data_IF_693784390919
#
_entry.id   IF_693784390919
#
_cell.length_a   1.000
_cell.length_b   1.000
_cell.length_c   1.000
_cell.angle_alpha   90.00
_cell.angle_beta   90.00
_cell.angle_gamma   90.00
#
_symmetry.space_group_name_H-M   'P 1'
#
loop_
_entity.id
_entity.type
_entity.pdbx_description
1 polymer ?
#
# COMPACT_ATOMS: atom_id res chain seq x y z
N UNK A 1 -5.61 -59.01 -51.69
CA UNK A 1 -4.48 -58.98 -50.54
C UNK A 1 -4.29 -57.14 -50.33
N UNK A 2 -4.28 -57.27 -49.05
CA UNK A 2 -4.34 -55.78 -48.90
C UNK A 2 -2.78 -55.75 -47.91
N UNK A 3 -2.34 -54.76 -48.34
CA UNK A 3 -0.55 -54.07 -48.16
C UNK A 3 -1.17 -52.75 -48.11
N UNK A 4 -1.37 -52.77 -46.89
CA UNK A 4 -0.04 -51.99 -45.32
C UNK A 4 0.78 -50.81 -46.03
N UNK A 5 -0.69 -49.44 -45.96
CA UNK A 5 -0.12 -48.15 -46.11
C UNK A 5 0.45 -47.73 -44.67
N UNK A 6 1.86 -48.10 -44.24
CA UNK A 6 2.41 -47.52 -43.14
C UNK A 6 2.45 -46.16 -43.06
N UNK A 7 1.43 -44.96 -42.30
CA UNK A 7 1.39 -44.23 -42.33
C UNK A 7 2.39 -44.40 -40.83
N UNK A 8 3.22 -44.37 -40.92
CA UNK A 8 4.25 -43.30 -39.55
C UNK A 8 3.58 -42.20 -39.38
N UNK A 9 2.93 -41.94 -38.46
CA UNK A 9 2.39 -40.58 -37.52
C UNK A 9 3.34 -39.91 -36.82
N UNK A 10 4.61 -39.21 -37.96
CA UNK A 10 4.76 -38.07 -37.24
C UNK A 10 3.39 -37.19 -36.70
N UNK A 11 2.76 -37.22 -36.05
CA UNK A 11 2.12 -36.19 -35.36
C UNK A 11 2.88 -35.60 -33.94
N UNK A 12 3.85 -35.01 -34.30
CA UNK A 12 4.17 -33.77 -33.03
C UNK A 12 3.13 -33.09 -33.16
N UNK A 13 1.82 -33.31 -32.49
CA UNK A 13 0.94 -32.08 -31.85
C UNK A 13 1.92 -31.01 -31.63
N UNK A 14 2.20 -29.62 -32.94
CA UNK A 14 2.65 -28.30 -33.01
C UNK A 14 0.74 -27.79 -32.22
N UNK A 15 1.07 -27.77 -31.08
CA UNK A 15 0.13 -26.78 -30.42
C UNK A 15 0.29 -25.50 -30.82
N UNK A 16 -0.61 -24.70 -31.38
CA UNK A 16 -1.19 -23.40 -31.62
C UNK A 16 -0.30 -22.57 -30.26
N UNK A 17 0.50 -22.24 -30.43
CA UNK A 17 0.53 -20.56 -29.45
C UNK A 17 0.15 -20.82 -27.75
N UNK A 18 0.28 -22.15 -27.26
CA UNK A 18 0.14 -21.56 -25.48
C UNK A 18 0.80 -20.60 -24.46
N UNK A 19 0.34 -19.34 -24.41
CA UNK A 19 0.99 -18.02 -24.62
C UNK A 19 2.78 -17.99 -23.60
N UNK A 20 3.49 -17.81 -24.97
CA UNK A 20 4.44 -18.48 -24.38
C UNK A 20 5.22 -17.73 -23.38
N UNK A 21 5.57 -18.64 -22.78
CA UNK A 21 6.80 -17.79 -21.24
C UNK A 21 6.76 -16.96 -20.79
N UNK A 22 7.17 -15.75 -21.23
CA UNK A 22 7.50 -14.85 -21.23
C UNK A 22 5.95 -13.98 -20.95
N UNK A 23 5.05 -14.60 -21.51
CA UNK A 23 3.59 -13.66 -20.99
C UNK A 23 3.27 -14.59 -19.55
N UNK A 24 3.51 -15.37 -19.30
CA UNK A 24 3.17 -16.52 -18.01
C UNK A 24 4.19 -15.71 -16.79
N UNK A 25 5.59 -15.52 -17.32
CA UNK A 25 6.33 -14.75 -16.43
C UNK A 25 6.15 -13.32 -15.73
N UNK A 26 5.52 -12.64 -17.09
CA UNK A 26 4.62 -11.47 -16.95
C UNK A 26 3.81 -11.22 -16.05
N UNK A 27 2.56 -12.30 -16.20
CA UNK A 27 1.59 -12.55 -15.41
C UNK A 27 2.17 -12.66 -13.68
N UNK A 28 2.69 -13.23 -13.65
CA UNK A 28 3.54 -13.65 -12.41
C UNK A 28 3.96 -12.56 -11.59
N UNK A 29 4.41 -11.68 -12.38
CA UNK A 29 5.35 -10.31 -11.56
C UNK A 29 3.88 -9.36 -11.41
N UNK A 30 3.49 -9.50 -12.43
CA UNK A 30 1.93 -8.65 -12.28
C UNK A 30 1.52 -8.89 -10.78
N UNK A 31 0.84 -10.32 -10.62
CA UNK A 31 -0.01 -10.65 -9.68
C UNK A 31 0.88 -10.71 -8.37
N UNK A 32 2.20 -10.68 -8.27
CA UNK A 32 2.95 -10.08 -6.97
C UNK A 32 2.91 -8.44 -6.75
N UNK A 33 3.11 -8.42 -7.97
CA UNK A 33 2.98 -6.23 -7.23
C UNK A 33 1.34 -6.05 -7.35
N UNK A 34 0.51 -6.88 -7.74
CA UNK A 34 -1.22 -6.12 -7.38
C UNK A 34 -0.76 -6.74 -5.80
N UNK A 35 -0.47 -8.15 -5.03
CA UNK A 35 -0.20 -8.85 -3.95
C UNK A 35 0.71 -7.87 -2.87
N UNK A 36 1.80 -7.32 -3.22
CA UNK A 36 2.41 -5.85 -2.62
C UNK A 36 1.57 -4.85 -2.51
N UNK A 37 0.35 -4.03 -3.29
CA UNK A 37 -0.24 -2.83 -3.11
C UNK A 37 -1.30 -3.73 -1.98
N UNK A 38 -1.75 -4.90 -1.94
CA UNK A 38 -2.65 -5.20 -1.31
C UNK A 38 -2.27 -5.07 0.09
N UNK A 39 -1.08 -5.97 0.45
CA UNK A 39 -0.34 -6.05 1.94
C UNK A 39 -0.21 -4.42 2.26
N UNK A 40 -0.11 -3.52 1.35
CA UNK A 40 0.49 -1.83 1.52
C UNK A 40 -1.11 -1.53 2.16
N UNK A 41 -2.22 -1.85 1.23
CA UNK A 41 -3.73 -1.28 1.60
C UNK A 41 -4.11 -1.95 3.20
N UNK A 42 -3.48 -3.09 3.21
CA UNK A 42 -4.28 -3.45 4.77
C UNK A 42 -3.28 -2.83 5.64
N UNK A 43 -2.26 -3.18 5.79
CA UNK A 43 -0.84 -1.83 6.74
C UNK A 43 -1.72 -0.56 6.80
N UNK A 44 -2.30 -0.12 5.60
CA UNK A 44 -3.16 1.58 6.06
C UNK A 44 -4.15 1.20 6.80
N UNK A 45 -5.01 0.38 6.26
CA UNK A 45 -6.50 -0.18 7.35
C UNK A 45 -6.08 -0.47 9.14
N UNK A 46 -5.08 -1.18 9.14
CA UNK A 46 -4.38 -1.12 10.33
C UNK A 46 -4.08 0.05 11.16
N UNK A 47 -2.91 1.04 10.51
CA UNK A 47 -2.84 2.25 10.85
C UNK A 47 -4.18 3.21 11.57
N UNK A 48 -5.31 3.19 10.68
CA UNK A 48 -6.55 3.90 10.76
C UNK A 48 -6.96 2.74 12.08
N UNK A 49 -7.28 1.34 12.00
CA UNK A 49 -7.95 0.63 13.63
C UNK A 49 -7.49 1.03 14.79
N UNK A 50 -6.00 0.92 14.56
CA UNK A 50 -5.11 1.33 15.73
C UNK A 50 -5.41 3.20 16.33
N UNK A 51 -5.61 3.90 15.48
CA UNK A 51 -5.87 5.56 15.87
C UNK A 51 -7.26 5.47 15.97
N UNK A 52 -8.22 4.37 15.44
CA UNK A 52 -9.80 4.70 16.51
C UNK A 52 -9.47 4.14 17.41
N UNK A 53 -8.73 3.07 17.47
CA UNK A 53 -8.45 2.32 19.25
C UNK A 53 -7.77 3.43 20.39
N UNK A 54 -7.04 5.00 19.54
CA UNK A 54 -6.97 5.75 20.56
C UNK A 54 -7.34 7.11 20.65
N UNK A 55 -9.01 6.48 20.13
CA UNK A 55 -9.83 7.47 19.86
C UNK A 55 -9.48 9.18 19.25
N UNK A 56 -8.59 8.88 18.11
CA UNK A 56 -8.10 9.79 17.01
C UNK A 56 -8.57 9.40 15.68
N UNK A 57 -9.45 10.45 15.48
CA UNK A 57 -10.48 10.26 14.33
C UNK A 57 -9.37 11.13 13.18
N UNK A 58 -7.95 10.98 13.07
CA UNK A 58 -7.59 11.63 11.74
C UNK A 58 -7.87 11.36 10.77
N UNK A 59 -8.13 9.95 10.37
CA UNK A 59 -8.74 9.08 8.94
C UNK A 59 -10.46 9.85 8.22
N UNK A 60 -11.04 10.56 9.07
CA UNK A 60 -11.91 11.20 9.12
C UNK A 60 -12.04 12.64 8.42
N UNK A 61 -10.83 12.91 9.10
CA UNK A 61 -10.43 14.64 8.99
C UNK A 61 -9.82 15.03 7.27
N UNK A 62 -8.84 14.05 7.46
CA UNK A 62 -7.83 13.94 5.85
C UNK A 62 -8.03 13.08 4.95
N UNK A 63 -8.23 13.71 3.52
CA UNK A 63 -8.17 12.61 2.70
C UNK A 63 -7.37 11.37 2.27
N UNK A 64 -6.43 11.37 2.53
CA UNK A 64 -5.73 10.10 2.86
C UNK A 64 -4.44 10.31 4.13
N UNK A 65 -4.44 9.16 4.69
CA UNK A 65 -3.22 9.46 5.56
C UNK A 65 -2.32 9.19 5.40
N UNK A 66 -1.64 9.36 4.65
CA UNK A 66 -0.32 8.58 4.13
C UNK A 66 0.65 10.03 3.19
N UNK A 67 0.14 11.13 3.59
CA UNK A 67 0.34 12.84 3.22
C UNK A 67 1.50 12.55 3.77
N UNK A 68 2.10 13.71 3.13
CA UNK A 68 3.13 14.05 4.25
C UNK A 68 2.66 14.89 5.53
N UNK A 69 1.40 15.67 5.48
CA UNK A 69 0.87 16.38 6.39
C UNK A 69 0.48 15.36 7.87
N UNK A 70 -0.26 14.06 7.42
CA UNK A 70 -0.69 13.20 8.23
C UNK A 70 0.23 12.34 8.78
N UNK A 71 1.49 12.24 7.92
CA UNK A 71 2.83 11.72 8.34
C UNK A 71 3.70 12.65 9.39
N UNK A 72 3.54 13.39 9.01
CA UNK A 72 4.29 14.63 10.38
C UNK A 72 3.51 14.60 11.45
N UNK A 73 2.13 15.01 11.57
CA UNK A 73 1.45 14.50 12.53
C UNK A 73 1.44 13.09 13.09
N UNK A 74 1.58 12.01 12.66
CA UNK A 74 1.50 11.00 13.07
C UNK A 74 3.18 10.70 13.66
N UNK A 75 4.14 11.13 13.10
CA UNK A 75 5.45 10.90 14.04
C UNK A 75 5.55 11.98 14.86
N UNK A 76 4.77 13.41 15.42
CA UNK A 76 4.94 13.91 16.33
C UNK A 76 4.25 13.54 17.36
N UNK A 77 2.57 12.50 17.05
CA UNK A 77 2.21 11.69 17.90
C UNK A 77 3.38 10.40 18.50
N UNK A 78 4.02 9.56 17.58
CA UNK A 78 4.96 8.80 18.21
C UNK A 78 5.87 9.35 18.67
N UNK A 79 6.41 10.50 18.72
CA UNK A 79 7.53 11.00 19.25
C UNK A 79 6.63 11.58 21.09
N UNK A 80 6.01 11.92 21.36
CA UNK A 80 5.50 12.24 22.67
C UNK A 80 4.15 13.06 22.55
N UNK A 81 4.03 13.60 21.66
CA UNK A 81 3.17 14.89 21.02
C UNK A 81 1.81 14.66 21.59
N UNK A 82 0.85 15.09 22.67
CA UNK A 82 -0.18 14.77 22.48
C UNK A 82 -1.32 16.22 22.53
N UNK A 83 -0.94 17.66 22.32
CA UNK A 83 -0.92 18.53 22.12
C UNK A 83 -1.62 18.90 20.72
N UNK A 84 -3.15 19.10 20.71
CA UNK A 84 -4.20 18.70 19.38
C UNK A 84 -3.61 20.29 18.77
N UNK A 85 -3.58 21.38 19.13
CA UNK A 85 -2.73 22.54 18.62
C UNK A 85 -1.81 22.60 17.91
N UNK A 86 -0.85 22.01 18.85
CA UNK A 86 0.81 21.66 18.21
C UNK A 86 0.47 20.36 16.36
N UNK A 87 -0.10 19.71 17.39
CA UNK A 87 -0.45 18.70 15.89
C UNK A 87 -1.31 19.12 14.91
N UNK A 88 -2.50 20.17 15.04
CA UNK A 88 -3.40 20.82 13.90
C UNK A 88 -1.92 21.65 13.18
N UNK A 89 -0.97 22.02 13.47
CA UNK A 89 0.21 22.94 13.46
C UNK A 89 0.44 22.16 12.25
N UNK A 90 0.92 20.91 11.81
CA UNK A 90 1.75 20.53 11.22
C UNK A 90 0.60 20.22 9.72
N UNK A 91 -0.38 20.78 9.93
CA UNK A 91 -1.39 20.52 8.78
C UNK A 91 -1.26 21.75 7.13
N UNK A 92 -1.03 21.38 6.61
CA UNK A 92 -0.50 21.94 5.02
C UNK A 92 -2.11 22.25 4.58
N UNK A 93 -1.78 23.31 3.24
CA UNK A 93 -2.93 23.50 1.99
C UNK A 93 -3.96 23.75 2.72
N UNK A 94 -5.23 22.51 2.33
CA UNK A 94 -6.01 22.67 2.44
C UNK A 94 -6.60 22.07 3.90
N UNK A 95 -5.78 21.40 4.30
CA UNK A 95 -6.28 21.01 5.64
C UNK A 95 -5.88 22.25 6.71
N UNK A 96 -5.29 23.29 6.62
CA UNK A 96 -5.30 24.59 7.06
C UNK A 96 -7.05 25.09 7.48
N UNK A 97 -7.68 24.49 6.19
CA UNK A 97 -9.13 25.05 6.39
C UNK A 97 -9.76 24.20 7.63
N UNK A 98 -9.41 22.84 7.71
CA UNK A 98 -10.24 21.99 8.90
C UNK A 98 -9.56 22.00 10.19
N UNK A 99 -8.85 22.71 10.07
CA UNK A 99 -7.99 22.93 11.51
C UNK A 99 -8.59 22.81 12.58
N UNK A 100 -10.50 23.06 13.10
CA UNK A 100 -10.85 22.63 14.21
C UNK A 100 -11.74 21.90 14.21
N UNK A 101 -11.87 20.90 13.25
CA UNK A 101 -12.37 19.45 13.05
C UNK A 101 -11.20 18.63 13.02
N UNK A 102 -9.62 19.28 12.82
CA UNK A 102 -8.24 18.41 12.98
C UNK A 102 -8.28 18.36 15.10
N UNK A 103 -8.33 19.60 15.35
CA UNK A 103 -8.06 19.89 16.87
C UNK A 103 -9.39 19.19 17.71
N UNK A 104 -10.75 18.96 17.21
CA UNK A 104 -11.03 18.17 17.81
C UNK A 104 -10.96 16.64 17.33
N UNK A 105 -10.72 15.78 16.33
CA UNK A 105 -10.40 14.67 15.91
C UNK A 105 -9.29 14.02 16.24
N UNK A 106 -8.16 15.25 17.18
CA UNK A 106 -7.07 14.54 17.20
C UNK A 106 -7.16 14.58 19.21
N UNK A 107 -8.21 14.78 19.53
CA UNK A 107 -8.21 14.85 20.91
C UNK A 107 -8.69 13.26 21.28
N UNK A 108 -6.99 12.74 21.40
CA UNK A 108 -7.29 11.35 21.48
C UNK A 108 -6.21 10.63 23.05
N UNK A 109 -5.92 9.67 23.56
CA UNK A 109 -4.57 9.37 23.95
C UNK A 109 -4.32 8.05 23.46
N UNK A 110 -3.30 7.69 23.05
CA UNK A 110 -2.42 7.37 22.80
C UNK A 110 -1.02 6.41 23.68
N UNK A 111 -1.93 4.83 23.67
CA UNK A 111 -0.95 3.91 24.93
C UNK A 111 0.50 3.86 24.31
N UNK A 112 1.55 3.62 25.13
CA UNK A 112 2.91 3.24 24.86
C UNK A 112 3.05 2.15 23.74
N UNK A 113 1.99 1.43 23.83
CA UNK A 113 1.94 0.10 22.70
C UNK A 113 1.77 0.72 21.61
N UNK A 114 0.58 1.69 21.64
CA UNK A 114 0.15 1.86 20.13
C UNK A 114 0.92 2.62 19.33
N UNK A 115 2.13 3.21 20.17
CA UNK A 115 3.11 4.57 19.61
C UNK A 115 4.27 3.11 18.81
N UNK A 116 4.20 2.08 19.52
CA UNK A 116 5.45 1.12 19.08
C UNK A 116 4.93 0.29 17.68
N UNK A 117 3.52 0.02 17.72
CA UNK A 117 2.95 -0.34 16.85
C UNK A 117 2.58 0.22 15.15
N UNK A 118 2.24 1.60 15.66
CA UNK A 118 2.45 2.75 14.54
C UNK A 118 3.99 3.11 14.36
N UNK A 119 4.33 2.95 14.89
CA UNK A 119 6.34 3.18 14.19
C UNK A 119 6.40 1.72 13.11
N UNK A 120 6.15 1.09 13.85
CA UNK A 120 6.36 -0.72 12.64
C UNK A 120 5.39 -0.29 11.48
N UNK A 121 4.47 -0.30 11.61
CA UNK A 121 3.52 -0.21 10.82
C UNK A 121 3.73 0.80 9.50
N UNK A 122 4.67 2.35 10.33
CA UNK A 122 4.68 3.25 9.02
C UNK A 122 6.27 2.51 8.27
N UNK A 123 7.00 1.30 8.87
CA UNK A 123 8.47 1.19 8.74
C UNK A 123 7.59 0.11 7.10
N UNK A 124 6.73 -0.67 7.93
CA UNK A 124 6.18 -1.75 6.68
C UNK A 124 5.71 -1.21 5.30
N UNK A 125 5.21 -0.11 5.97
CA UNK A 125 4.36 1.00 5.19
C UNK A 125 5.50 1.36 3.72
N UNK A 126 6.80 2.25 3.94
CA UNK A 126 7.70 2.80 3.70
C UNK A 126 8.47 1.41 2.74
N UNK A 127 8.28 0.03 3.03
CA UNK A 127 9.51 -0.93 2.78
C UNK A 127 8.32 -1.56 1.38
N UNK A 128 6.88 -0.94 1.30
CA UNK A 128 6.09 -1.79 0.33
C UNK A 128 5.65 -0.49 -0.49
N UNK A 129 6.22 0.86 -0.39
CA UNK A 129 6.70 1.71 -1.30
C UNK A 129 7.28 1.13 -2.82
N UNK A 130 6.41 1.09 -3.76
CA UNK A 130 7.19 0.50 -4.84
C UNK A 130 8.15 1.52 -5.41
N UNK A 131 9.54 0.79 -5.72
CA UNK A 131 10.79 1.66 -6.30
C UNK A 131 10.03 2.00 -7.25
N UNK A 132 10.73 3.64 -7.59
CA UNK A 132 9.92 4.21 -8.53
C UNK A 132 10.24 3.50 -9.74
N UNK A 133 8.81 3.61 -11.21
CA UNK A 133 9.28 3.05 -12.06
C UNK A 133 10.65 2.84 -12.66
N UNK A 134 11.02 1.67 -12.91
CA UNK A 134 12.49 1.65 -13.50
C UNK A 134 12.54 1.98 -14.41
N UNK A 135 13.36 3.00 -15.04
CA UNK A 135 13.78 3.55 -16.33
C UNK A 135 13.09 2.77 -17.83
N UNK A 136 13.67 1.58 -17.17
CA UNK A 136 13.83 0.60 -18.55
C UNK A 136 11.81 0.33 -18.94
N UNK A 137 10.88 0.37 -18.33
CA UNK A 137 9.65 0.42 -19.01
C UNK A 137 9.11 1.73 -19.58
N UNK A 138 9.84 2.92 -20.01
CA UNK A 138 9.73 4.14 -21.03
C UNK A 138 10.23 3.67 -22.49
N UNK A 139 10.99 2.21 -22.51
CA UNK A 139 11.88 1.81 -23.48
C UNK A 139 11.03 0.98 -24.53
N UNK A 140 10.26 0.40 -24.02
CA UNK A 140 9.18 -0.64 -24.15
C UNK A 140 8.40 0.15 -24.90
#
# INVERSE_FOLDING_TARGET
MLSGFVINSVTVCSRPDSPHRNQRELRELVRYRRSLIQERSREHNRVQEVLEGANIKLAAVVSDIMRVSSRDMMEAMIEGEEDPEKLAAFARRTLKKKKEELELGLRGNMSAHQRIMLRTMQTLIDFYKPMRKPQWIREI
#
